data_IF_097270355684
#
_entry.id   IF_097270355684
#
_cell.length_a   1.000
_cell.length_b   1.000
_cell.length_c   1.000
_cell.angle_alpha   90.00
_cell.angle_beta   90.00
_cell.angle_gamma   90.00
#
_symmetry.space_group_name_H-M   'P 1'
#
loop_
_entity.id
_entity.type
_entity.pdbx_description
1 polymer ?
#
# COMPACT_ATOMS: atom_id res chain seq x y z
N UNK A 1 -13.46 22.18 -4.11
CA UNK A 1 -12.69 22.79 -3.15
C UNK A 1 -12.98 22.13 -1.66
N UNK A 2 -13.02 21.28 -1.17
CA UNK A 2 -13.48 20.91 0.21
C UNK A 2 -13.51 21.68 1.30
N UNK A 3 -14.55 21.54 2.08
CA UNK A 3 -14.67 22.37 3.58
C UNK A 3 -13.56 21.83 4.97
N UNK A 4 -12.17 22.01 4.63
CA UNK A 4 -11.22 22.33 5.58
C UNK A 4 -11.89 22.58 6.78
N UNK A 5 -11.78 22.05 8.02
CA UNK A 5 -11.92 22.31 9.00
C UNK A 5 -11.71 23.35 9.57
N UNK A 6 -10.14 23.55 9.41
CA UNK A 6 -9.36 24.80 9.47
C UNK A 6 -9.08 25.67 8.21
N UNK A 7 -10.40 25.73 7.66
CA UNK A 7 -10.37 26.78 6.28
C UNK A 7 -9.63 26.72 5.06
N UNK A 8 -8.36 26.73 5.26
CA UNK A 8 -7.29 26.94 4.50
C UNK A 8 -6.35 26.23 4.20
N UNK A 9 -6.12 24.74 5.42
CA UNK A 9 -5.52 24.06 5.28
C UNK A 9 -5.20 22.92 4.19
N UNK A 10 -6.22 22.72 3.53
CA UNK A 10 -5.94 22.46 2.35
C UNK A 10 -5.23 22.61 1.05
N UNK A 11 -5.72 24.46 1.38
CA UNK A 11 -4.94 25.28 -0.11
C UNK A 11 -3.64 25.21 0.27
N UNK A 12 -3.29 25.28 1.49
CA UNK A 12 -0.98 25.43 1.78
C UNK A 12 -0.86 24.20 1.59
N UNK A 13 -1.58 22.77 1.71
CA UNK A 13 -1.15 21.77 1.55
C UNK A 13 -1.24 21.49 0.16
N UNK A 14 -1.98 21.84 -0.81
CA UNK A 14 -1.99 21.69 -2.17
C UNK A 14 -1.12 22.50 -3.06
N UNK A 15 -0.61 23.87 -2.49
CA UNK A 15 1.02 24.27 -2.66
C UNK A 15 1.81 24.24 -2.45
N UNK A 16 2.20 22.89 -1.35
CA UNK A 16 3.02 22.56 -0.92
C UNK A 16 3.41 21.38 -1.62
N UNK A 17 2.16 20.39 -2.10
CA UNK A 17 2.61 19.56 -2.89
C UNK A 17 2.93 19.66 -4.49
N UNK A 18 2.30 21.04 -5.13
CA UNK A 18 2.54 21.27 -6.28
C UNK A 18 3.83 21.65 -6.60
N UNK A 19 4.76 22.61 -5.72
CA UNK A 19 5.69 22.43 -5.01
C UNK A 19 6.66 21.08 -4.79
N UNK A 20 6.56 20.74 -4.00
CA UNK A 20 7.27 19.31 -4.11
C UNK A 20 7.16 18.25 -5.24
N UNK A 21 6.38 18.44 -6.23
CA UNK A 21 6.41 17.56 -7.27
C UNK A 21 7.49 18.18 -8.08
N UNK A 22 7.29 19.20 -8.37
CA UNK A 22 8.96 20.01 -9.12
C UNK A 22 9.99 19.99 -8.28
N UNK A 23 10.28 19.71 -7.41
CA UNK A 23 11.32 19.07 -6.56
C UNK A 23 11.91 17.73 -7.12
N UNK A 24 10.81 17.25 -7.13
CA UNK A 24 10.52 15.71 -7.52
C UNK A 24 11.48 15.46 -8.95
N UNK A 25 10.88 16.09 -9.83
CA UNK A 25 11.29 16.15 -11.48
C UNK A 25 12.67 17.10 -11.47
N UNK A 26 12.96 17.65 -10.63
CA UNK A 26 14.19 18.24 -10.20
C UNK A 26 15.72 17.25 -9.81
N UNK A 27 15.10 16.55 -8.63
CA UNK A 27 16.24 15.04 -8.64
C UNK A 27 16.25 13.97 -9.04
N UNK A 28 15.34 14.10 -10.53
CA UNK A 28 15.31 12.71 -11.24
C UNK A 28 14.19 11.01 -10.99
N UNK A 29 13.29 11.65 -9.69
CA UNK A 29 12.32 10.77 -8.88
C UNK A 29 11.19 10.95 -9.37
N UNK A 30 11.18 11.90 -10.02
CA UNK A 30 9.53 12.28 -11.06
C UNK A 30 8.23 11.98 -10.32
N UNK A 31 7.90 13.99 -10.73
CA UNK A 31 6.72 14.16 -9.98
C UNK A 31 5.40 13.63 -9.75
N UNK A 32 4.80 12.67 -10.97
CA UNK A 32 3.96 12.21 -10.92
C UNK A 32 4.07 10.71 -9.99
N UNK A 33 4.98 10.56 -9.27
CA UNK A 33 5.43 9.62 -7.97
C UNK A 33 4.53 10.41 -6.66
N UNK A 34 4.01 11.68 -6.74
CA UNK A 34 2.98 12.00 -6.10
C UNK A 34 1.97 12.92 -6.04
N UNK A 35 0.73 12.61 -5.68
CA UNK A 35 -0.35 13.15 -5.91
C UNK A 35 -1.12 13.40 -4.81
N UNK A 36 -2.27 14.23 -4.65
CA UNK A 36 -3.06 14.99 -3.60
C UNK A 36 -4.64 14.85 -4.26
N UNK A 37 -5.22 14.35 -3.22
CA UNK A 37 -6.97 13.99 -3.75
C UNK A 37 -7.40 14.69 -1.99
N UNK A 38 -8.60 15.19 -2.84
CA UNK A 38 -9.19 15.77 -1.69
C UNK A 38 -10.68 14.71 -1.74
N UNK A 39 -11.06 13.96 -0.66
CA UNK A 39 -12.18 12.87 -0.34
C UNK A 39 -12.27 13.29 1.05
N UNK A 40 -14.11 13.39 0.79
CA UNK A 40 -14.68 14.07 2.12
C UNK A 40 -14.76 12.95 3.26
N UNK A 41 -15.19 12.57 4.56
CA UNK A 41 -14.93 11.83 5.16
C UNK A 41 -15.85 10.61 4.97
N UNK A 42 -16.93 10.96 4.74
CA UNK A 42 -18.03 9.29 4.00
C UNK A 42 -17.87 9.03 2.74
N UNK A 43 -16.53 9.88 2.02
CA UNK A 43 -16.90 9.41 0.08
C UNK A 43 -16.01 8.10 0.15
N UNK A 44 -15.85 6.91 1.17
CA UNK A 44 -15.20 6.00 0.57
C UNK A 44 -15.37 5.29 -0.48
N UNK A 45 -16.28 5.00 -1.24
CA UNK A 45 -15.92 4.41 -2.96
C UNK A 45 -15.21 5.37 -3.84
N UNK A 46 -14.65 6.91 -3.39
CA UNK A 46 -14.09 7.69 -4.03
C UNK A 46 -12.59 7.19 -3.98
N UNK A 47 -12.47 7.45 -2.35
CA UNK A 47 -11.33 7.07 -1.69
C UNK A 47 -10.73 5.70 -2.68
N UNK A 48 -11.29 4.78 -2.54
CA UNK A 48 -11.16 3.88 -3.34
C UNK A 48 -10.85 3.51 -4.40
N UNK A 49 -11.68 4.43 -5.60
CA UNK A 49 -11.24 4.33 -6.77
C UNK A 49 -9.62 5.39 -6.88
N UNK A 50 -9.48 6.53 -5.88
CA UNK A 50 -7.88 7.13 -6.14
C UNK A 50 -6.95 6.05 -5.05
N UNK A 51 -7.17 5.64 -4.81
CA UNK A 51 -6.17 4.25 -4.04
C UNK A 51 -5.64 3.32 -5.16
N UNK A 52 -6.92 2.86 -6.24
CA UNK A 52 -6.73 2.22 -7.60
C UNK A 52 -5.99 2.84 -8.48
N UNK A 53 -6.26 4.07 -8.50
CA UNK A 53 -5.49 4.84 -9.28
C UNK A 53 -4.29 5.00 -9.62
N UNK A 54 -4.31 5.72 -8.12
CA UNK A 54 -2.69 5.82 -7.93
C UNK A 54 -1.63 4.71 -7.59
N UNK A 55 -2.24 3.43 -7.30
CA UNK A 55 -1.39 2.00 -7.44
C UNK A 55 -1.43 1.83 -8.54
N UNK A 56 -2.05 1.77 -9.88
CA UNK A 56 -1.69 1.95 -10.88
C UNK A 56 -0.66 2.65 -11.69
N UNK A 57 -0.74 3.54 -11.62
CA UNK A 57 0.49 4.48 -11.82
C UNK A 57 1.70 3.97 -11.63
N UNK A 58 1.85 4.03 -9.75
CA UNK A 58 3.31 3.82 -9.24
C UNK A 58 3.71 2.53 -9.95
N UNK A 59 2.63 1.55 -10.61
CA UNK A 59 3.04 0.44 -11.03
C UNK A 59 3.64 0.42 -12.32
N UNK A 60 3.14 1.73 -13.34
CA UNK A 60 3.73 1.87 -14.72
C UNK A 60 4.78 2.62 -14.55
N UNK A 61 5.05 3.42 -13.41
CA UNK A 61 6.40 4.30 -13.14
C UNK A 61 7.31 3.31 -13.00
N UNK A 62 7.28 2.23 -12.40
CA UNK A 62 8.32 1.22 -12.01
C UNK A 62 8.97 1.63 -10.24
N UNK A 63 9.97 0.83 -10.26
CA UNK A 63 10.72 0.80 -8.73
C UNK A 63 11.10 2.69 -8.32
N UNK A 64 11.42 2.98 -7.82
CA UNK A 64 11.89 3.62 -7.37
C UNK A 64 13.95 3.79 -7.43
N UNK A 65 14.15 5.01 -7.85
CA UNK A 65 15.80 4.73 -8.71
C UNK A 65 16.34 5.04 -7.93
N UNK A 66 16.18 5.53 -6.64
CA UNK A 66 16.86 5.37 -4.98
C UNK A 66 16.79 4.18 -4.32
N UNK A 67 16.30 2.85 -4.56
CA UNK A 67 16.18 1.67 -3.91
C UNK A 67 17.53 0.80 -4.59
N UNK A 68 18.84 1.66 -4.69
CA UNK A 68 19.69 0.70 -4.72
C UNK A 68 20.22 -0.18 -3.44
N UNK A 69 19.66 -0.26 -3.01
CA UNK A 69 19.82 -1.71 -1.63
C UNK A 69 19.53 -2.86 -2.65
N UNK A 70 21.52 -3.18 -2.54
CA UNK A 70 21.73 -4.51 -2.75
C UNK A 70 21.16 -5.33 -1.73
N UNK A 71 20.79 -5.69 -1.21
CA UNK A 71 20.09 -6.36 -0.42
C UNK A 71 20.89 -7.49 -0.62
N UNK A 72 21.81 -7.84 -0.61
CA UNK A 72 22.71 -8.03 -0.47
C UNK A 72 22.85 -8.37 1.69
N UNK A 73 22.69 -9.55 2.12
CA UNK A 73 22.00 -10.05 3.30
C UNK A 73 20.59 -10.23 3.33
N UNK A 74 19.79 -11.06 3.34
CA UNK A 74 19.29 -11.74 4.38
C UNK A 74 18.44 -10.95 5.41
N UNK A 75 16.87 -11.12 4.35
CA UNK A 75 15.86 -10.88 5.31
C UNK A 75 15.77 -12.80 5.15
N UNK A 76 16.43 -13.30 5.77
CA UNK A 76 16.17 -14.68 6.56
C UNK A 76 14.86 -14.36 7.67
N UNK A 77 13.97 -14.79 7.47
CA UNK A 77 12.59 -14.62 8.57
C UNK A 77 13.01 -15.69 8.78
N UNK A 78 13.90 -15.68 9.94
CA UNK A 78 13.91 -16.79 10.69
C UNK A 78 13.15 -16.80 12.03
N UNK A 79 11.65 -17.28 11.45
CA UNK A 79 10.45 -17.45 11.78
C UNK A 79 9.43 -17.75 11.53
N UNK A 80 9.22 -17.70 10.08
CA UNK A 80 7.69 -18.51 9.80
C UNK A 80 7.89 -18.95 8.94
N UNK A 81 8.48 -20.24 8.60
CA UNK A 81 8.06 -21.21 7.34
C UNK A 81 6.56 -21.41 7.37
N UNK A 82 6.06 -21.76 6.16
CA UNK A 82 5.21 -22.53 5.22
C UNK A 82 3.90 -21.85 5.61
N UNK A 83 3.15 -21.92 4.60
CA UNK A 83 2.15 -22.47 4.10
C UNK A 83 2.25 -21.41 2.50
N UNK A 84 2.70 -22.04 1.55
CA UNK A 84 2.59 -21.98 0.17
C UNK A 84 0.84 -22.82 -0.05
N UNK A 85 0.39 -21.85 -0.94
CA UNK A 85 -1.27 -22.28 -1.33
C UNK A 85 -0.89 -23.95 -2.47
N UNK A 86 0.04 -24.96 -2.41
CA UNK A 86 -0.28 -25.94 -3.27
C UNK A 86 -0.94 -27.02 -2.12
N UNK A 87 -2.09 -27.02 -1.81
CA UNK A 87 -2.66 -28.09 -1.50
C UNK A 87 -3.46 -29.26 -2.53
N UNK A 88 -2.52 -30.65 -2.60
CA UNK A 88 -3.22 -31.08 -2.77
C UNK A 88 -4.38 -32.17 -2.16
N UNK A 89 -5.30 -32.32 -2.90
CA UNK A 89 -6.88 -32.98 -1.97
C UNK A 89 -6.29 -34.20 -2.06
N UNK A 90 -6.58 -34.90 -0.74
CA UNK A 90 -6.90 -36.22 -0.19
C UNK A 90 -7.62 -35.99 0.85
N UNK A 91 -8.60 -36.35 1.45
CA UNK A 91 -9.20 -38.10 1.45
C UNK A 91 -9.35 -37.99 3.02
N UNK A 92 -11.10 -38.38 3.44
CA UNK A 92 -11.13 -37.82 4.78
C UNK A 92 -10.52 -39.33 5.77
N UNK A 93 -10.97 -39.20 7.15
CA UNK A 93 -11.24 -40.24 8.19
C UNK A 93 -11.50 -39.24 9.27
N UNK A 94 -13.03 -39.54 9.41
CA UNK A 94 -13.17 -39.14 11.50
C UNK A 94 -12.13 -40.21 12.04
N UNK A 95 -11.79 -39.56 13.17
CA UNK A 95 -11.37 -40.62 14.29
C UNK A 95 -12.61 -39.79 15.46
N UNK A 96 -12.74 -41.01 16.41
CA UNK A 96 -13.70 -41.31 17.42
C UNK A 96 -13.15 -40.81 18.94
N UNK A 97 -14.08 -39.93 19.84
CA UNK A 97 -13.72 -40.86 20.85
C UNK A 97 -12.54 -40.99 21.97
N UNK A 98 -12.45 -40.31 22.86
CA UNK A 98 -12.44 -40.42 24.95
C UNK A 98 -12.24 -39.69 25.30
N UNK A 99 -13.24 -39.55 25.93
CA UNK A 99 -13.71 -39.42 27.56
C UNK A 99 -12.87 -39.50 29.03
N UNK A 100 -13.09 -37.78 29.05
CA UNK A 100 -12.38 -37.54 30.74
C UNK A 100 -13.67 -37.84 30.97
N UNK A 101 -14.82 -38.26 31.82
CA UNK A 101 -14.71 -38.85 33.54
C UNK A 101 -13.96 -37.65 34.48
N UNK A 102 -15.10 -36.88 35.12
CA UNK A 102 -15.98 -37.20 35.89
C UNK A 102 -16.74 -36.22 36.13
#
# INVERSE_FOLDING_TARGET
MGDCHFLEGNLRAKERVEYAKILLDEVALGGDRLEMYQIGASDAPIWAEKVIEMTERIKKLGSNPLSLREHTESWCFSGFSERSSDRPSMGGERAKDRHLKE
#
